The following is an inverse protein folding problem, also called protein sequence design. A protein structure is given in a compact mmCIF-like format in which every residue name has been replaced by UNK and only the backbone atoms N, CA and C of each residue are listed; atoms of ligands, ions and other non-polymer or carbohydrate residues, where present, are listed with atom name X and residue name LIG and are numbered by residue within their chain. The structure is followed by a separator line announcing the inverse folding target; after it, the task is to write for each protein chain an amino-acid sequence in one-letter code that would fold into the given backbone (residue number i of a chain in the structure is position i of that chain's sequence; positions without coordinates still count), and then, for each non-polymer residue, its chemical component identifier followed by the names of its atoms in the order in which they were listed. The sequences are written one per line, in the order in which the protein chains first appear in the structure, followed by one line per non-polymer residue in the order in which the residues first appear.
data_IF_625387034042
#
_entry.id   IF_625387034042
#
_cell.length_a   1.000
_cell.length_b   1.000
_cell.length_c   1.000
_cell.angle_alpha   90.00
_cell.angle_beta   90.00
_cell.angle_gamma   90.00
#
_symmetry.space_group_name_H-M   'P 1'
#
loop_
_entity.id
_entity.type
_entity.pdbx_description
1 polymer ?
#
# COMPACT_ATOMS: atom_id res chain seq x y z
N UNK A 1 34.81 -4.24 87.53
CA UNK A 1 35.10 -5.78 87.27
C UNK A 1 33.89 -5.63 86.07
N UNK A 2 33.75 -5.28 84.33
CA UNK A 2 33.65 -5.35 83.78
C UNK A 2 33.40 -6.39 83.04
N UNK A 3 31.65 -6.89 82.72
CA UNK A 3 31.07 -7.70 81.60
C UNK A 3 30.97 -7.00 80.70
N UNK A 4 31.60 -7.28 78.97
CA UNK A 4 30.70 -6.60 78.05
C UNK A 4 29.94 -8.02 77.42
N UNK A 5 28.99 -7.67 77.81
CA UNK A 5 27.69 -8.65 76.51
C UNK A 5 28.08 -7.79 75.11
N UNK A 6 28.68 -8.76 73.98
CA UNK A 6 28.92 -8.38 73.17
C UNK A 6 27.40 -9.28 71.93
N UNK A 7 26.45 -8.52 71.32
CA UNK A 7 25.52 -9.04 70.70
C UNK A 7 25.94 -9.53 69.48
N UNK A 8 25.80 -10.26 68.87
CA UNK A 8 26.13 -11.24 67.43
C UNK A 8 24.81 -10.88 66.63
N UNK A 9 24.43 -10.22 65.74
CA UNK A 9 23.01 -9.60 64.96
C UNK A 9 23.73 -11.05 63.97
N UNK A 10 22.87 -11.83 63.49
CA UNK A 10 23.15 -12.68 62.55
C UNK A 10 22.62 -12.18 60.70
N UNK A 11 23.36 -11.10 60.60
CA UNK A 11 23.14 -10.52 59.37
C UNK A 11 23.17 -11.21 58.34
N UNK A 12 22.79 -12.91 58.07
CA UNK A 12 22.68 -13.51 57.12
C UNK A 12 21.23 -14.32 56.88
N UNK A 13 20.03 -13.76 57.69
CA UNK A 13 18.78 -14.07 56.99
C UNK A 13 17.88 -13.17 56.43
N UNK A 14 18.40 -12.02 56.91
CA UNK A 14 17.43 -10.70 56.49
C UNK A 14 18.20 -10.98 54.82
N UNK A 15 19.14 -11.07 53.56
CA UNK A 15 19.44 -10.82 52.63
C UNK A 15 18.81 -11.96 51.90
N UNK A 16 18.27 -12.94 52.08
CA UNK A 16 17.58 -13.82 51.27
C UNK A 16 16.08 -13.28 51.43
N UNK A 17 15.04 -12.88 52.10
CA UNK A 17 14.26 -12.41 52.01
C UNK A 17 13.78 -11.02 51.14
N UNK A 18 15.05 -10.67 51.06
CA UNK A 18 15.26 -9.15 50.36
C UNK A 18 14.90 -9.71 48.52
N UNK A 19 15.99 -10.89 48.42
CA UNK A 19 16.27 -11.44 47.24
C UNK A 19 15.08 -11.82 46.82
N UNK A 20 14.40 -12.55 47.31
CA UNK A 20 12.78 -13.17 46.85
C UNK A 20 11.99 -12.11 46.45
N UNK A 21 11.80 -10.97 47.53
CA UNK A 21 10.88 -9.91 47.09
C UNK A 21 10.97 -9.27 45.93
N UNK A 22 12.61 -9.12 45.72
CA UNK A 22 12.56 -8.47 44.33
C UNK A 22 12.93 -9.17 43.81
N UNK A 23 13.13 -10.49 43.59
CA UNK A 23 12.62 -11.43 42.34
C UNK A 23 11.03 -11.65 41.89
N UNK A 24 9.93 -11.29 42.89
CA UNK A 24 8.62 -11.24 43.16
C UNK A 24 8.26 -10.25 42.00
N UNK A 25 8.41 -9.13 42.56
CA UNK A 25 8.22 -7.80 41.69
C UNK A 25 8.90 -7.90 40.72
N UNK A 26 9.98 -7.81 40.02
CA UNK A 26 10.46 -8.33 38.61
C UNK A 26 9.70 -8.96 37.58
N UNK A 27 8.64 -9.87 38.33
CA UNK A 27 7.91 -10.87 37.92
C UNK A 27 6.77 -10.43 37.13
N UNK A 28 6.06 -9.35 37.63
CA UNK A 28 4.75 -8.37 37.61
C UNK A 28 4.95 -7.55 36.53
N UNK A 29 5.77 -7.32 36.04
CA UNK A 29 6.18 -6.30 34.84
C UNK A 29 5.72 -6.95 33.53
N UNK A 30 4.64 -8.17 33.37
CA UNK A 30 4.07 -8.47 32.28
C UNK A 30 3.77 -7.16 31.47
N UNK A 31 4.76 -6.94 30.42
CA UNK A 31 4.39 -5.41 29.65
C UNK A 31 3.36 -6.44 29.10
N UNK A 32 1.99 -5.68 29.42
CA UNK A 32 1.02 -5.98 28.10
C UNK A 32 1.35 -5.57 26.71
N UNK A 33 2.28 -5.83 25.72
CA UNK A 33 2.20 -5.39 24.37
C UNK A 33 0.68 -5.66 23.91
N UNK A 34 0.23 -4.91 23.81
CA UNK A 34 -1.32 -4.41 22.83
C UNK A 34 -1.02 -5.30 21.95
N UNK A 35 -1.75 -6.05 21.08
CA UNK A 35 -1.59 -6.14 19.88
C UNK A 35 -2.10 -5.11 18.88
N UNK A 36 -1.26 -4.33 18.16
CA UNK A 36 -1.68 -3.94 17.00
C UNK A 36 -3.18 -3.90 16.50
N UNK A 37 -4.03 -3.52 16.77
CA UNK A 37 -5.26 -3.57 15.90
C UNK A 37 -5.41 -3.70 14.11
N UNK A 38 -5.96 -3.96 13.64
CA UNK A 38 -6.24 -3.88 11.73
C UNK A 38 -5.98 -2.65 11.56
N UNK A 39 -7.36 -1.84 12.70
CA UNK A 39 -8.02 -0.14 12.47
C UNK A 39 -6.75 0.27 12.62
N UNK A 40 -5.46 -0.19 13.83
CA UNK A 40 -4.55 0.82 14.27
C UNK A 40 -3.67 0.49 12.96
N UNK A 41 -3.32 -0.34 12.27
CA UNK A 41 -2.49 -0.59 10.98
C UNK A 41 -2.74 0.60 9.70
N UNK A 42 -3.89 -0.15 9.58
CA UNK A 42 -4.45 1.31 8.48
C UNK A 42 -4.28 2.69 8.93
N UNK A 43 -5.11 3.36 9.98
CA UNK A 43 -4.90 4.44 10.42
C UNK A 43 -3.18 4.79 10.47
N UNK A 44 -2.39 3.83 10.80
CA UNK A 44 -0.91 4.24 10.34
C UNK A 44 -0.08 4.43 9.13
N UNK A 45 -1.03 3.53 8.20
CA UNK A 45 -0.35 3.74 6.60
C UNK A 45 -1.03 4.73 6.30
N UNK A 46 -2.22 5.08 6.41
CA UNK A 46 -3.04 6.33 6.25
C UNK A 46 -1.93 7.95 6.54
N UNK A 47 -1.36 7.69 7.94
CA UNK A 47 -0.79 9.22 8.28
C UNK A 47 0.42 9.08 7.40
N UNK A 48 1.02 8.06 6.62
CA UNK A 48 2.09 8.59 6.15
C UNK A 48 1.41 8.71 4.40
N UNK A 49 0.60 8.31 4.07
CA UNK A 49 -0.08 8.69 2.68
C UNK A 49 -0.81 10.24 3.24
N UNK A 50 -1.21 10.81 3.80
CA UNK A 50 -1.46 11.49 3.98
C UNK A 50 -0.31 12.97 4.65
N UNK A 51 0.63 12.73 4.44
CA UNK A 51 2.16 13.66 4.65
C UNK A 51 1.84 14.42 3.07
N UNK A 52 1.47 13.31 2.10
CA UNK A 52 1.77 14.23 0.83
C UNK A 52 0.54 15.26 -0.01
N UNK A 53 0.17 16.14 0.03
CA UNK A 53 -0.75 16.84 -0.63
C UNK A 53 -0.61 16.68 -2.12
N UNK A 54 0.59 16.99 -3.02
CA UNK A 54 0.38 16.99 -4.46
C UNK A 54 2.20 15.67 -4.43
N UNK A 55 2.08 15.60 -5.53
CA UNK A 55 3.98 15.49 -6.38
C UNK A 55 3.47 15.51 -7.73
N UNK A 56 4.89 16.31 -7.88
CA UNK A 56 5.41 15.96 -9.88
C UNK A 56 6.47 14.63 -9.61
N UNK A 57 6.42 13.74 -10.31
CA UNK A 57 7.59 12.58 -10.36
C UNK A 57 7.70 12.12 -11.84
N UNK A 58 9.19 11.73 -12.11
CA UNK A 58 9.09 11.16 -13.49
C UNK A 58 9.74 10.05 -13.02
N UNK A 59 9.29 9.22 -14.08
CA UNK A 59 9.41 7.61 -14.20
C UNK A 59 9.81 7.28 -15.50
N UNK A 60 9.64 6.01 -15.31
CA UNK A 60 9.26 4.94 -17.38
C UNK A 60 8.06 4.41 -16.98
N UNK A 61 7.52 4.17 -17.67
CA UNK A 61 6.11 3.36 -18.33
C UNK A 61 6.27 2.23 -19.12
N UNK A 62 6.08 0.74 -18.49
CA UNK A 62 6.36 -0.25 -19.38
C UNK A 62 5.11 -1.09 -19.20
N UNK A 63 4.16 -1.34 -20.78
CA UNK A 63 3.26 -1.73 -20.78
C UNK A 63 3.10 -3.02 -21.59
N UNK A 64 2.94 -4.59 -20.57
CA UNK A 64 2.66 -5.59 -21.41
C UNK A 64 1.50 -6.11 -20.62
N UNK A 65 0.66 -5.67 -22.26
CA UNK A 65 -0.69 -6.25 -22.48
C UNK A 65 -0.55 -7.20 -23.59
N UNK A 66 -0.95 -8.53 -23.89
CA UNK A 66 -0.85 -8.76 -25.45
C UNK A 66 -1.16 -8.63 -26.54
N UNK A 67 -2.21 -7.83 -26.65
CA UNK A 67 -2.34 -7.03 -28.04
C UNK A 67 -2.00 -5.58 -28.14
N UNK A 68 -0.86 -5.17 -27.24
CA UNK A 68 -0.09 -4.03 -27.01
C UNK A 68 1.45 -4.02 -27.34
N UNK A 69 2.15 -3.43 -28.02
CA UNK A 69 3.72 -3.30 -28.05
C UNK A 69 3.48 -1.96 -27.93
N UNK A 70 3.37 -1.60 -26.76
CA UNK A 70 4.03 0.13 -26.14
C UNK A 70 5.46 -0.29 -26.15
N UNK A 71 6.32 0.68 -26.30
CA UNK A 71 7.38 1.12 -25.68
C UNK A 71 7.66 1.57 -24.43
N UNK A 72 8.95 1.19 -24.51
CA UNK A 72 8.89 1.70 -22.74
C UNK A 72 9.16 3.67 -22.42
N UNK A 73 7.73 4.19 -22.11
CA UNK A 73 7.86 5.38 -22.21
C UNK A 73 8.47 6.20 -20.90
N UNK A 74 9.26 7.52 -21.05
CA UNK A 74 9.73 8.28 -20.27
C UNK A 74 8.05 9.02 -20.03
N UNK A 75 7.60 9.31 -18.30
CA UNK A 75 6.54 9.28 -18.20
C UNK A 75 7.09 10.61 -16.90
N UNK A 76 5.84 11.70 -16.74
CA UNK A 76 5.83 12.61 -15.74
C UNK A 76 4.29 12.27 -15.14
N UNK A 77 4.46 12.09 -13.78
CA UNK A 77 3.24 11.77 -13.37
C UNK A 77 2.88 12.98 -12.41
N UNK A 78 1.69 13.48 -12.21
CA UNK A 78 1.29 14.54 -11.44
C UNK A 78 0.31 14.24 -10.08
N UNK A 79 0.35 14.40 -9.57
CA UNK A 79 -0.68 14.44 -8.00
C UNK A 79 -0.83 15.06 -7.16
N UNK A 80 -2.20 15.15 -7.05
CA UNK A 80 -2.92 16.41 -5.86
C UNK A 80 -3.79 15.87 -5.52
N UNK A 81 -3.77 16.23 -3.99
CA UNK A 81 -5.30 15.64 -3.33
C UNK A 81 -6.53 16.27 -3.49
N UNK A 82 -7.71 15.80 -3.49
CA UNK A 82 -8.27 14.37 -3.07
C UNK A 82 -7.82 13.21 -3.93
N UNK A 83 -7.62 13.16 -5.36
CA UNK A 83 -7.49 12.17 -5.95
C UNK A 83 -7.18 12.71 -7.59
N UNK A 84 -6.57 13.15 -7.80
CA UNK A 84 -6.23 14.28 -9.53
C UNK A 84 -4.83 13.80 -9.60
N UNK A 85 -5.18 12.54 -10.49
CA UNK A 85 -3.75 11.84 -11.02
C UNK A 85 -3.30 12.00 -12.71
N UNK A 86 -2.43 12.78 -12.92
CA UNK A 86 -2.03 12.92 -14.49
C UNK A 86 -0.72 12.61 -14.63
N UNK A 87 -0.61 11.52 -16.20
CA UNK A 87 0.14 10.85 -16.34
C UNK A 87 0.86 11.65 -17.57
N UNK A 88 1.63 12.07 -17.77
CA UNK A 88 2.04 13.08 -19.53
C UNK A 88 3.18 12.19 -19.67
N UNK A 89 3.19 11.79 -21.15
CA UNK A 89 4.20 10.97 -21.96
C UNK A 89 5.13 12.05 -22.10
N UNK A 90 6.37 12.65 -22.09
CA UNK A 90 7.20 12.77 -22.48
C UNK A 90 7.65 12.79 -24.01
N UNK A 91 7.60 11.32 -24.39
CA UNK A 91 8.00 11.12 -26.16
C UNK A 91 6.74 10.96 -26.96
N UNK A 92 5.73 12.08 -26.96
CA UNK A 92 4.83 12.42 -27.62
C UNK A 92 3.60 11.47 -28.04
N UNK A 93 3.90 10.22 -27.99
CA UNK A 93 2.76 9.55 -28.22
C UNK A 93 2.18 8.89 -26.88
N UNK A 94 1.53 9.02 -26.95
CA UNK A 94 0.46 8.51 -25.65
C UNK A 94 -0.15 7.25 -25.33
N UNK A 95 0.73 6.33 -24.93
CA UNK A 95 -0.45 5.24 -25.12
C UNK A 95 -1.33 5.21 -23.45
N UNK A 96 -1.14 5.95 -22.53
CA UNK A 96 -2.01 6.28 -21.56
C UNK A 96 -3.17 6.40 -21.74
N UNK A 97 -4.11 5.91 -21.07
CA UNK A 97 -5.70 6.06 -21.07
C UNK A 97 -5.94 7.36 -20.91
N UNK A 98 -6.40 7.92 -22.10
CA UNK A 98 -7.25 9.49 -22.01
C UNK A 98 -8.53 8.81 -20.69
N UNK A 99 -7.87 9.29 -19.43
CA UNK A 99 -9.02 9.55 -18.30
C UNK A 99 -8.30 9.09 -17.48
N UNK A 100 -8.67 9.91 -16.47
CA UNK A 100 -7.88 8.97 -14.69
C UNK A 100 -7.42 8.02 -14.51
N UNK A 101 -6.58 7.11 -14.34
CA UNK A 101 -6.54 6.08 -13.97
C UNK A 101 -6.76 6.23 -12.48
N UNK A 102 -7.76 6.40 -11.92
CA UNK A 102 -8.55 6.10 -10.80
C UNK A 102 -7.95 4.56 -10.31
N UNK A 103 -6.44 4.30 -9.74
CA UNK A 103 -5.94 3.55 -9.46
C UNK A 103 -5.79 4.20 -7.75
N UNK A 104 -6.80 4.65 -7.22
CA UNK A 104 -6.39 5.66 -6.40
C UNK A 104 -6.30 4.75 -5.04
N UNK A 105 -5.60 4.02 -3.99
CA UNK A 105 -5.70 3.15 -3.14
C UNK A 105 -6.02 4.36 -2.32
N UNK A 106 -5.70 6.10 -2.30
CA UNK A 106 -6.17 7.14 -1.45
C UNK A 106 -7.51 7.22 -1.51
N UNK A 107 -8.57 6.30 -2.26
CA UNK A 107 -10.22 6.57 -2.65
C UNK A 107 -10.36 5.45 -1.20
N UNK A 108 -9.79 4.31 -0.70
CA UNK A 108 -9.86 3.22 0.20
C UNK A 108 -9.40 3.88 1.45
N UNK A 109 -8.83 5.11 1.62
CA UNK A 109 -8.04 5.58 2.67
C UNK A 109 -8.86 7.03 3.29
N UNK A 110 -9.59 7.44 2.13
CA UNK A 110 -10.13 9.06 2.12
C UNK A 110 -11.30 9.07 3.14
N UNK A 111 -11.75 7.64 3.36
CA UNK A 111 -13.07 7.24 4.16
C UNK A 111 -12.58 5.91 4.75
N UNK A 112 -11.98 5.87 5.71
CA UNK A 112 -12.28 4.34 6.28
C UNK A 112 -12.99 4.11 7.04
N UNK A 113 -13.95 5.18 7.59
CA UNK A 113 -15.48 4.64 8.43
C UNK A 113 -16.39 3.71 7.54
N UNK A 114 -16.49 4.13 6.07
CA UNK A 114 -17.04 3.53 5.50
C UNK A 114 -17.05 1.82 4.90
N UNK A 115 -15.93 1.67 5.26
CA UNK A 115 -15.25 0.06 5.31
C UNK A 115 -15.66 -1.28 6.79
N UNK A 116 -16.10 -2.12 6.67
CA UNK A 116 -15.41 -3.04 7.35
C UNK A 116 -14.28 -3.71 7.34
N UNK A 117 -13.27 -3.54 8.77
CA UNK A 117 -11.85 -3.94 8.85
C UNK A 117 -11.54 -5.46 8.78
N UNK A 118 -11.39 -6.27 8.46
CA UNK A 118 -11.02 -7.82 9.01
C UNK A 118 -10.22 -8.06 8.65
N UNK A 119 -8.98 -8.40 9.69
CA UNK A 119 -7.97 -8.83 10.08
C UNK A 119 -7.71 -10.21 9.41
N UNK A 120 -7.23 -10.78 8.68
CA UNK A 120 -7.32 -11.98 8.05
C UNK A 120 -5.83 -13.20 8.88
N UNK A 121 -4.79 -12.27 9.49
CA UNK A 121 -3.72 -12.66 10.08
C UNK A 121 -2.46 -12.39 9.00
N UNK A 122 -1.38 -12.92 9.09
CA UNK A 122 -0.17 -13.16 8.55
C UNK A 122 0.34 -14.11 7.71
N UNK A 123 0.17 -13.29 6.31
CA UNK A 123 0.47 -14.35 5.20
C UNK A 123 2.29 -15.24 5.34
N UNK A 124 1.76 -16.76 5.09
CA UNK A 124 2.86 -17.44 5.28
C UNK A 124 4.08 -17.03 4.70
N UNK A 125 4.21 -16.55 3.39
CA UNK A 125 5.32 -16.56 2.70
C UNK A 125 6.00 -14.98 2.76
N UNK A 126 5.51 -14.21 3.22
CA UNK A 126 6.03 -12.81 3.03
C UNK A 126 5.52 -12.20 4.46
N UNK A 127 5.09 -12.67 5.39
CA UNK A 127 4.80 -12.49 6.77
C UNK A 127 4.48 -10.83 6.80
N UNK A 128 3.74 -10.71 5.56
CA UNK A 128 2.87 -9.06 5.79
C UNK A 128 1.23 -9.42 6.46
N UNK A 129 1.25 -8.41 6.94
CA UNK A 129 -0.65 -8.44 7.44
C UNK A 129 -1.69 -8.78 6.57
N UNK A 130 -2.36 -9.21 6.48
CA UNK A 130 -3.09 -9.17 5.47
C UNK A 130 -4.44 -8.84 6.04
N UNK A 131 -5.42 -7.38 5.20
CA UNK A 131 -6.12 -6.67 5.87
C UNK A 131 -7.25 -6.77 4.64
N UNK A 132 -8.21 -7.23 4.99
CA UNK A 132 -9.60 -7.07 3.80
C UNK A 132 -10.27 -5.65 4.15
N UNK A 133 -10.96 -5.15 3.14
CA UNK A 133 -11.62 -3.89 3.65
C UNK A 133 -13.00 -4.23 2.43
N UNK A 134 -14.15 -4.52 3.25
CA UNK A 134 -15.11 -4.65 3.09
C UNK A 134 -16.22 -3.32 2.94
N UNK A 135 -17.15 -2.80 1.77
CA UNK A 135 -17.43 -1.12 1.68
C UNK A 135 -18.95 -1.91 2.62
N UNK A 136 -18.68 -0.84 3.50
CA UNK A 136 -20.78 -1.09 4.31
C UNK A 136 -22.19 -0.81 3.14
N UNK A 137 -21.45 -0.08 2.08
CA UNK A 137 -22.44 0.33 0.82
C UNK A 137 -22.12 -0.58 0.12
N UNK A 138 -23.35 -1.20 -0.65
CA UNK A 138 -23.36 -1.79 -1.80
C UNK A 138 -23.24 -1.32 -2.82
N UNK A 139 -23.69 0.51 -3.24
CA UNK A 139 -24.20 1.16 -4.11
C UNK A 139 -22.25 1.50 -5.11
N UNK A 140 -21.19 1.54 -4.36
CA UNK A 140 -19.82 1.80 -4.78
C UNK A 140 -19.34 0.29 -6.10
N UNK A 141 -18.54 0.77 -7.21
CA UNK A 141 -17.51 0.08 -7.53
C UNK A 141 -16.84 -0.62 -6.94
N UNK A 142 -15.95 -0.84 -5.69
CA UNK A 142 -15.51 -1.84 -4.96
C UNK A 142 -16.34 -2.55 -4.47
N UNK A 143 -16.04 -4.05 -4.83
CA UNK A 143 -16.95 -4.80 -3.59
C UNK A 143 -15.81 -5.64 -2.50
N UNK A 144 -14.24 -5.76 -2.44
CA UNK A 144 -13.75 -6.26 -1.44
C UNK A 144 -12.33 -5.56 -1.98
N UNK A 145 -11.57 -4.97 -1.67
CA UNK A 145 -10.12 -5.15 -1.05
C UNK A 145 -9.42 -5.96 -0.13
N UNK A 146 -8.24 -6.36 -1.05
CA UNK A 146 -7.15 -7.32 0.22
C UNK A 146 -5.73 -6.55 0.32
N UNK A 147 -5.65 -6.25 1.49
CA UNK A 147 -4.58 -5.25 1.76
C UNK A 147 -3.33 -6.32 1.92
N UNK A 148 -1.90 -6.55 1.38
CA UNK A 148 -0.87 -7.10 2.46
C UNK A 148 0.52 -6.01 2.72
N UNK A 149 -0.04 -5.58 4.29
CA UNK A 149 0.65 -4.53 4.59
C UNK A 149 2.37 -5.30 5.59
N UNK A 150 3.28 -4.57 5.14
CA UNK A 150 4.15 -4.75 6.07
C UNK A 150 4.16 -3.69 6.98
N UNK A 151 3.83 -4.47 8.08
CA UNK A 151 3.49 -3.88 9.56
C UNK A 151 4.28 -3.38 10.68
N UNK A 152 5.37 -3.58 9.98
CA UNK A 152 6.89 -2.61 10.46
C UNK A 152 7.21 -1.67 10.13
N UNK A 153 6.64 -1.15 9.02
CA UNK A 153 7.32 -0.08 8.24
C UNK A 153 5.87 0.40 7.55
N UNK A 154 5.01 -0.06 8.06
CA UNK A 154 3.32 0.92 7.80
C UNK A 154 3.46 1.35 6.34
N UNK A 155 3.77 0.15 5.07
CA UNK A 155 3.54 0.07 3.79
C UNK A 155 2.70 -0.68 3.26
N UNK A 156 2.07 -0.56 2.31
CA UNK A 156 1.00 -1.48 1.43
C UNK A 156 2.30 -1.92 0.46
N UNK A 157 2.80 -3.28 0.59
CA UNK A 157 3.11 -4.18 -0.42
C UNK A 157 2.43 -4.47 -1.66
N UNK A 158 1.56 -4.74 -1.41
CA UNK A 158 0.16 -5.35 -2.26
C UNK A 158 -1.44 -5.00 -2.03
N UNK A 159 -1.75 -4.99 -3.02
CA UNK A 159 -3.46 -4.77 -3.03
C UNK A 159 -4.27 -5.29 -4.09
N UNK A 160 -5.20 -6.07 -4.02
CA UNK A 160 -6.42 -7.28 -4.42
C UNK A 160 -7.36 -6.63 -4.34
N UNK A 161 -8.13 -5.75 -5.79
CA UNK A 161 -9.53 -5.34 -5.55
C UNK A 161 -10.28 -5.63 -6.47
N UNK A 162 -11.16 -6.54 -6.26
CA UNK A 162 -12.39 -7.32 -6.78
C UNK A 162 -13.41 -5.58 -6.98
N UNK A 163 -13.98 -5.37 -8.15
CA UNK A 163 -14.79 -4.62 -8.74
C UNK A 163 -16.18 -5.40 -9.15
N UNK A 164 -17.06 -4.52 -8.98
CA UNK A 164 -18.30 -4.76 -9.35
C UNK A 164 -18.56 -5.12 -10.97
N UNK A 165 -18.02 -4.37 -12.12
CA UNK A 165 -18.12 -4.32 -13.33
C UNK A 165 -16.52 -4.72 -13.95
N UNK A 166 -15.78 -4.43 -13.24
CA UNK A 166 -14.11 -4.38 -14.36
C UNK A 166 -13.31 -5.78 -13.65
N UNK A 167 -14.17 -6.60 -12.52
CA UNK A 167 -13.48 -8.05 -12.19
C UNK A 167 -12.21 -7.29 -11.27
N UNK A 168 -10.97 -8.02 -11.11
CA UNK A 168 -10.27 -8.29 -10.36
C UNK A 168 -8.93 -7.40 -10.97
N UNK A 169 -8.19 -6.16 -10.47
CA UNK A 169 -7.06 -6.10 -10.32
C UNK A 169 -6.06 -6.24 -8.87
N UNK A 170 -4.43 -6.05 -9.22
CA UNK A 170 -3.95 -6.17 -8.40
C UNK A 170 -2.81 -5.08 -8.63
N UNK A 171 -2.48 -4.87 -7.56
CA UNK A 171 -1.33 -3.70 -7.39
C UNK A 171 -0.15 -4.25 -6.59
N UNK A 172 0.83 -4.23 -6.68
CA UNK A 172 1.80 -4.44 -6.47
C UNK A 172 3.23 -3.11 -6.22
N UNK A 173 3.75 -3.09 -4.71
CA UNK A 173 4.41 -1.88 -4.47
C UNK A 173 5.74 -2.57 -3.86
N UNK A 174 6.72 -1.55 -4.56
CA UNK A 174 8.35 -1.64 -4.08
C UNK A 174 8.27 -0.23 -3.42
N UNK A 175 9.13 -0.11 -2.28
CA UNK A 175 9.40 0.96 -1.74
C UNK A 175 11.57 1.15 -1.03
N UNK A 176 11.89 2.30 -1.56
CA UNK A 176 13.04 2.79 -1.29
C UNK A 176 12.79 4.18 -0.99
N UNK A 177 13.54 5.18 -1.15
CA UNK A 177 14.45 6.33 -0.82
C UNK A 177 12.66 7.40 -0.21
N UNK A 178 11.51 7.32 -0.66
CA UNK A 178 10.43 7.99 -0.19
C UNK A 178 9.63 6.90 0.28
N UNK A 179 9.75 5.62 0.96
CA UNK A 179 9.01 5.23 2.33
C UNK A 179 8.78 5.86 2.91
N UNK A 180 8.92 6.92 3.52
CA UNK A 180 8.23 7.41 4.46
C UNK A 180 7.32 8.56 4.27
N UNK A 181 7.09 8.63 3.03
CA UNK A 181 6.11 9.63 2.68
C UNK A 181 4.65 8.06 1.90
N UNK A 182 4.84 7.14 2.23
CA UNK A 182 4.56 6.17 1.37
C UNK A 182 4.02 5.84 0.29
N UNK A 183 5.38 6.63 -0.30
CA UNK A 183 5.48 6.81 -2.07
C UNK A 183 6.68 5.61 -2.52
N UNK A 184 5.66 4.74 -4.19
CA UNK A 184 6.35 3.72 -4.14
C UNK A 184 7.72 4.24 -4.93
N UNK A 185 9.01 3.57 -5.06
CA UNK A 185 9.85 3.54 -6.68
C UNK A 185 8.89 2.85 -7.63
N UNK A 186 8.35 1.41 -7.29
CA UNK A 186 8.19 0.88 -8.45
C UNK A 186 6.96 0.54 -8.16
N UNK A 187 5.74 0.98 -9.06
CA UNK A 187 4.47 0.53 -9.28
C UNK A 187 3.78 -0.23 -10.29
N UNK A 188 3.73 -2.30 -9.86
CA UNK A 188 2.96 -2.65 -11.37
C UNK A 188 1.24 -3.37 -11.10
N UNK A 189 0.66 -2.92 -11.88
CA UNK A 189 -0.53 -2.93 -11.87
C UNK A 189 -0.85 -4.30 -12.83
N UNK A 190 -1.64 -5.21 -12.08
CA UNK A 190 -1.98 -6.43 -12.75
C UNK A 190 -3.31 -6.90 -13.00
N UNK A 191 -3.77 -7.13 -14.09
CA UNK A 191 -4.88 -7.30 -14.25
C UNK A 191 -5.19 -8.69 -15.24
N UNK A 192 -6.72 -9.00 -15.13
CA UNK A 192 -7.09 -10.27 -16.05
C UNK A 192 -8.25 -9.31 -17.69
N UNK A 193 -7.26 -9.86 -18.54
CA UNK A 193 -7.99 -8.83 -19.62
C UNK A 193 -9.14 -10.13 -20.71
N UNK A 194 -9.62 -10.89 -19.68
CA UNK A 194 -10.76 -11.47 -19.39
C UNK A 194 -11.69 -10.81 -18.97
N UNK A 195 -11.32 -10.35 -17.67
CA UNK A 195 -12.36 -9.98 -17.02
C UNK A 195 -12.53 -8.31 -16.40
N UNK A 196 -11.54 -7.75 -16.73
CA UNK A 196 -11.23 -6.19 -16.33
C UNK A 196 -11.93 -5.35 -17.72
N UNK A 197 -12.93 -4.66 -17.69
CA UNK A 197 -12.90 -4.40 -18.67
C UNK A 197 -12.33 -2.26 -18.63
N UNK A 198 -11.71 -1.63 -19.44
CA UNK A 198 -10.57 -0.93 -19.07
C UNK A 198 -12.15 0.26 -19.21
N UNK A 199 -11.70 1.27 -17.64
CA UNK A 199 -12.62 1.84 -18.07
C UNK A 199 -12.96 3.17 -19.19
N UNK A 200 -14.42 3.20 -18.72
CA UNK A 200 -14.91 4.29 -20.01
C UNK A 200 -13.75 5.43 -20.79
N UNK A 201 -13.34 5.74 -21.40
CA UNK A 201 -12.40 6.53 -21.91
C UNK A 201 -11.06 6.47 -22.22
N UNK A 202 -10.80 4.96 -21.75
CA UNK A 202 -9.14 4.52 -22.18
C UNK A 202 -9.69 4.24 -23.81
N UNK A 203 -9.25 4.75 -24.34
CA UNK A 203 -9.10 4.40 -26.11
C UNK A 203 -7.25 4.08 -26.13
N UNK A 204 -7.30 2.76 -26.60
CA UNK A 204 -5.51 2.70 -27.20
C UNK A 204 -6.08 3.08 -28.71
N UNK A 205 -5.32 4.09 -29.40
CA UNK A 205 -5.45 4.88 -30.50
C UNK A 205 -4.06 4.07 -31.07
N UNK A 206 -4.41 2.91 -31.49
CA UNK A 206 -3.33 2.17 -32.04
C UNK A 206 -3.41 0.96 -32.76
N UNK A 207 -4.23 1.55 -33.72
CA UNK A 207 -4.36 0.51 -34.95
C UNK A 207 -3.04 0.29 -35.85
N UNK A 208 -2.96 -1.06 -35.38
CA UNK A 208 -1.43 -1.38 -36.17
C UNK A 208 -1.41 -2.13 -37.74
N UNK A 209 -2.92 -2.11 -37.76
CA UNK A 209 -3.43 -2.93 -39.24
C UNK A 209 -3.34 -4.38 -39.38
N UNK A 210 -3.11 -4.77 -37.74
CA UNK A 210 -3.34 -6.54 -38.33
C UNK A 210 -4.58 -7.00 -37.76
N UNK A 211 -4.75 -8.16 -38.52
CA UNK A 211 -6.63 -8.29 -38.57
C UNK A 211 -6.73 -9.51 -38.06
N UNK A 212 -8.21 -9.61 -37.31
CA UNK A 212 -8.80 -10.16 -36.55
C UNK A 212 -8.54 -11.78 -36.07
N UNK A 213 -7.37 -12.55 -36.38
CA UNK A 213 -6.55 -13.56 -36.20
C UNK A 213 -5.83 -13.58 -34.42
N UNK A 214 -6.34 -12.05 -34.11
CA UNK A 214 -5.17 -12.73 -32.05
C UNK A 214 -6.43 -12.51 -31.40
N UNK A 215 -8.02 -12.26 -32.04
CA UNK A 215 -9.07 -12.39 -30.37
C UNK A 215 -8.72 -13.49 -29.92
N UNK A 216 -8.52 -14.60 -30.75
CA UNK A 216 -8.80 -16.14 -29.80
C UNK A 216 -7.33 -16.52 -28.80
N UNK A 217 -6.23 -15.62 -29.47
CA UNK A 217 -5.35 -16.28 -28.60
C UNK A 217 -4.91 -15.00 -27.41
N UNK A 218 -5.79 -14.51 -27.20
CA UNK A 218 -5.94 -13.20 -25.97
C UNK A 218 -6.68 -13.34 -24.41
N UNK A 219 -7.55 -14.66 -24.75
CA UNK A 219 -8.70 -15.03 -23.92
C UNK A 219 -7.93 -15.57 -22.68
N UNK A 220 -6.53 -15.72 -21.94
CA UNK A 220 -6.29 -15.97 -20.98
C UNK A 220 -4.75 -15.18 -20.36
N UNK A 221 -4.56 -14.26 -21.05
CA UNK A 221 -3.34 -12.83 -20.75
C UNK A 221 -3.64 -12.11 -19.42
N UNK A 222 -2.69 -12.03 -18.30
CA UNK A 222 -2.44 -11.31 -17.46
C UNK A 222 -2.16 -9.98 -18.49
N UNK A 223 -2.90 -8.73 -18.46
CA UNK A 223 -2.40 -7.58 -18.46
C UNK A 223 -1.58 -7.10 -17.40
N UNK A 224 -0.41 -6.30 -17.82
CA UNK A 224 0.52 -6.12 -16.80
C UNK A 224 1.14 -4.25 -17.10
N UNK A 225 0.99 -3.18 -16.12
CA UNK A 225 1.19 -1.89 -16.07
C UNK A 225 2.67 -1.63 -15.55
N UNK A 226 3.94 -1.38 -15.67
CA UNK A 226 4.55 -1.11 -14.64
C UNK A 226 5.24 0.43 -14.99
N UNK A 227 5.58 0.96 -13.71
CA UNK A 227 5.50 2.29 -13.56
C UNK A 227 6.84 2.73 -12.50
N UNK A 228 8.27 2.98 -12.79
CA UNK A 228 9.08 2.92 -11.88
C UNK A 228 9.77 4.27 -11.74
N UNK A 229 9.84 4.70 -10.56
CA UNK A 229 9.63 5.84 -10.49
C UNK A 229 11.17 6.73 -10.20
N UNK A 230 11.38 7.40 -10.70
CA UNK A 230 13.21 7.99 -10.62
C UNK A 230 13.24 9.18 -9.29
N UNK A 231 12.07 10.11 -9.51
CA UNK A 231 12.44 11.35 -8.65
C UNK A 231 10.84 11.99 -8.43
N UNK A 232 10.96 12.06 -6.84
CA UNK A 232 9.49 12.89 -6.77
C UNK A 232 10.03 14.50 -6.15
N UNK A 233 9.34 15.22 -6.83
CA UNK A 233 9.05 16.69 -5.90
C UNK A 233 7.91 16.99 -5.23
N UNK A 234 7.88 16.76 -4.04
CA UNK A 234 6.64 16.39 -2.99
C UNK A 234 6.31 18.01 -2.64
N UNK A 235 5.36 17.65 -2.20
CA UNK A 235 4.07 19.51 -1.92
C UNK A 235 4.60 20.49 -2.35
N UNK A 236 4.71 20.80 -3.71
CA UNK A 236 5.28 22.01 -4.41
C UNK A 236 4.46 22.63 -4.86
N UNK A 237 3.00 22.06 -4.73
CA UNK A 237 2.13 22.58 -4.99
C UNK A 237 1.70 22.86 -6.56
N UNK A 238 0.77 21.55 -7.22
CA UNK A 238 0.94 21.13 -8.36
C UNK A 238 -0.14 22.31 -9.24
N UNK A 239 -0.22 23.13 -10.18
CA UNK A 239 -0.93 23.51 -10.31
C UNK A 239 -2.18 22.73 -10.81
N UNK A 240 -3.86 23.40 -10.48
CA UNK A 240 -5.36 22.30 -10.70
C UNK A 240 -5.01 22.55 -13.17
N UNK A 241 -4.22 23.52 -13.48
CA UNK A 241 -4.26 23.71 -14.77
C UNK A 241 -3.70 22.41 -15.34
N UNK A 242 -2.97 21.68 -14.53
CA UNK A 242 -1.96 20.24 -14.95
C UNK A 242 -3.38 19.04 -15.41
N UNK A 243 -4.27 19.63 -15.09
CA UNK A 243 -5.29 18.28 -14.97
C UNK A 243 -6.18 18.81 -15.57
N UNK A 244 -6.32 19.55 -16.62
CA UNK A 244 -7.12 19.77 -17.57
C UNK A 244 -7.04 19.64 -19.17
#
# INVERSE_FOLDING_TARGET
MNYFFGAVINGKLMGKKFSVIFLFIASLSSVYTKAQTAEDIIRQVRVKIEKVNDYEAKGKLKTNVAFIKAPIANVKIYFKKPNKLRIHNESGISFIPKGSINISLNNVFTDISSYDIIDVGKDENSNFRIIKLLPKSDTGEVVLSTLYIDDKNMLIRKATTTTRDNGTYELQMSYGKYADYGLADKVVFSFNTKEYKLPKGITFDYDDGTKKDQENKIKDKKGKVEISYSSYIINHGVPDSVFQ
#
